data_IF_927802585791
#
_entry.id   IF_927802585791
#
_cell.length_a   1.000
_cell.length_b   1.000
_cell.length_c   1.000
_cell.angle_alpha   90.00
_cell.angle_beta   90.00
_cell.angle_gamma   90.00
#
_symmetry.space_group_name_H-M   'P 1'
#
loop_
_entity.id
_entity.type
_entity.pdbx_description
1 polymer ?
#
# COMPACT_ATOMS: atom_id res chain seq x y z
N UNK A 1 49.38 63.56 8.91
CA UNK A 1 49.25 62.49 9.16
C UNK A 1 47.73 62.33 8.81
N UNK A 2 47.17 62.06 7.87
CA UNK A 2 46.66 61.51 6.96
C UNK A 2 46.48 60.00 6.85
N UNK A 3 45.63 58.95 6.76
CA UNK A 3 45.47 57.86 6.00
C UNK A 3 44.71 56.72 6.55
N UNK A 4 43.45 56.88 7.41
CA UNK A 4 42.70 55.92 8.39
C UNK A 4 41.43 55.95 8.01
N UNK A 5 40.67 56.71 6.87
CA UNK A 5 39.09 56.92 6.64
C UNK A 5 38.39 56.56 5.61
N UNK A 6 39.14 55.74 4.52
CA UNK A 6 38.78 55.43 3.20
C UNK A 6 38.83 53.77 3.06
N UNK A 7 38.59 53.02 3.30
CA UNK A 7 38.33 51.78 3.07
C UNK A 7 37.46 50.60 3.65
N UNK A 8 36.60 51.30 4.12
CA UNK A 8 35.15 50.33 4.50
C UNK A 8 33.87 50.77 3.66
N UNK A 9 33.89 51.73 2.74
CA UNK A 9 32.11 51.93 2.30
C UNK A 9 32.68 51.18 0.41
N UNK A 10 33.22 50.56 0.45
CA UNK A 10 33.68 49.56 -1.08
C UNK A 10 33.57 48.63 -1.39
N UNK A 11 33.43 47.67 -0.54
CA UNK A 11 33.05 46.14 -0.82
C UNK A 11 31.46 45.78 -0.33
N UNK A 12 30.57 46.32 -0.83
CA UNK A 12 29.18 46.20 -0.66
C UNK A 12 28.09 46.06 -2.10
N UNK A 13 28.72 46.24 -3.08
CA UNK A 13 28.58 46.29 -4.47
C UNK A 13 29.18 45.13 -4.93
N UNK A 14 28.46 43.84 -5.13
CA UNK A 14 28.26 42.64 -6.25
C UNK A 14 28.41 40.98 -5.96
N UNK A 15 26.92 41.26 -4.80
CA UNK A 15 26.46 40.31 -5.01
C UNK A 15 25.21 40.24 -6.00
N UNK A 16 25.19 39.54 -7.04
CA UNK A 16 24.35 39.35 -7.88
C UNK A 16 23.01 39.10 -7.33
N UNK A 17 21.60 39.53 -7.52
CA UNK A 17 20.54 39.53 -6.87
C UNK A 17 20.19 37.72 -7.30
N UNK A 18 20.52 37.19 -6.10
CA UNK A 18 19.19 35.93 -5.80
C UNK A 18 17.74 36.22 -6.46
N UNK A 19 17.51 36.67 -7.38
CA UNK A 19 16.24 36.99 -8.15
C UNK A 19 15.69 36.13 -9.05
N UNK A 20 15.35 34.93 -8.79
CA UNK A 20 15.55 33.70 -9.33
C UNK A 20 15.02 32.40 -9.15
N UNK A 21 15.31 32.39 -7.48
CA UNK A 21 13.76 31.35 -7.22
C UNK A 21 12.95 31.92 -6.55
N UNK A 22 11.86 32.17 -7.94
CA UNK A 22 10.65 32.04 -8.48
C UNK A 22 9.77 31.13 -7.88
N UNK A 23 9.00 31.01 -6.97
CA UNK A 23 7.59 30.56 -6.79
C UNK A 23 7.58 29.91 -8.08
N UNK A 24 7.63 28.45 -8.32
CA UNK A 24 7.33 27.74 -9.12
C UNK A 24 5.49 27.95 -9.36
N UNK A 25 5.05 28.48 -10.38
CA UNK A 25 3.64 28.80 -11.02
C UNK A 25 3.29 27.29 -10.69
N UNK A 26 2.05 27.12 -10.33
CA UNK A 26 1.24 26.33 -9.88
C UNK A 26 0.98 25.21 -11.62
N UNK A 27 1.09 25.70 -12.69
CA UNK A 27 1.54 25.01 -13.51
C UNK A 27 2.44 24.42 -13.90
N UNK A 28 3.62 24.57 -13.53
CA UNK A 28 4.73 24.30 -13.61
C UNK A 28 5.03 23.56 -12.60
N UNK A 29 4.38 23.09 -11.30
CA UNK A 29 4.25 22.13 -10.51
C UNK A 29 3.26 21.11 -11.01
N UNK A 30 2.28 21.29 -11.35
CA UNK A 30 1.08 20.43 -12.04
C UNK A 30 1.94 19.69 -13.00
N UNK A 31 2.47 20.25 -13.65
CA UNK A 31 3.46 19.60 -14.83
C UNK A 31 4.49 18.55 -14.67
N UNK A 32 4.76 18.96 -13.47
CA UNK A 32 6.08 18.32 -12.64
C UNK A 32 5.40 17.11 -12.46
N UNK A 33 4.20 17.12 -11.59
CA UNK A 33 3.77 16.11 -11.13
C UNK A 33 3.24 14.84 -11.82
N UNK A 34 2.88 15.29 -13.55
CA UNK A 34 1.82 14.93 -14.42
C UNK A 34 3.07 13.63 -15.48
N UNK A 35 4.88 14.64 -15.19
CA UNK A 35 5.32 14.04 -15.70
C UNK A 35 6.31 13.43 -14.84
N UNK A 36 6.37 13.12 -13.24
CA UNK A 36 6.71 11.97 -12.61
C UNK A 36 5.92 10.77 -12.86
N UNK A 37 4.42 11.01 -12.46
CA UNK A 37 3.34 10.19 -12.31
C UNK A 37 3.65 9.18 -14.36
N UNK A 38 4.22 9.96 -15.38
CA UNK A 38 3.65 9.18 -16.56
C UNK A 38 5.35 8.23 -16.81
N UNK A 39 6.46 9.10 -16.29
CA UNK A 39 7.88 8.27 -15.97
C UNK A 39 7.72 7.02 -15.12
N UNK A 40 6.95 7.18 -13.67
CA UNK A 40 6.51 6.21 -13.06
C UNK A 40 5.32 5.12 -13.81
N UNK A 41 4.70 5.66 -14.96
CA UNK A 41 4.04 4.37 -15.47
C UNK A 41 4.78 3.74 -16.67
N UNK A 42 5.34 4.75 -17.16
CA UNK A 42 5.96 3.58 -17.95
C UNK A 42 7.42 3.14 -17.32
N UNK A 43 8.04 3.44 -16.54
CA UNK A 43 9.31 2.13 -15.65
C UNK A 43 8.23 1.27 -15.25
N UNK A 44 7.14 0.99 -14.47
CA UNK A 44 6.62 0.04 -14.22
C UNK A 44 5.81 -0.81 -15.52
N UNK A 45 5.29 -0.57 -16.50
CA UNK A 45 5.38 -1.19 -17.45
C UNK A 45 6.74 -1.41 -18.40
N UNK A 46 7.91 -1.23 -18.43
CA UNK A 46 8.95 -1.62 -19.08
C UNK A 46 9.28 -2.87 -17.66
N UNK A 47 8.94 -2.22 -16.84
CA UNK A 47 9.03 -4.00 -15.86
C UNK A 47 8.24 -4.96 -16.14
N UNK A 48 7.21 -4.65 -16.34
CA UNK A 48 6.15 -5.79 -16.38
C UNK A 48 6.60 -6.56 -18.06
N UNK A 49 7.15 -5.94 -18.95
CA UNK A 49 7.80 -6.28 -20.05
C UNK A 49 8.92 -7.31 -20.08
N UNK A 50 10.11 -6.53 -19.17
CA UNK A 50 11.03 -7.29 -18.49
C UNK A 50 10.96 -8.60 -18.21
N UNK A 51 9.79 -8.57 -17.32
CA UNK A 51 9.08 -9.73 -16.52
C UNK A 51 8.34 -10.81 -17.60
N UNK A 52 7.57 -10.44 -18.51
CA UNK A 52 7.31 -11.41 -19.61
C UNK A 52 8.14 -11.68 -20.43
N UNK A 53 9.37 -10.89 -20.48
CA UNK A 53 10.29 -11.72 -21.71
C UNK A 53 11.27 -12.76 -20.94
N UNK A 54 11.32 -12.58 -20.01
CA UNK A 54 12.04 -13.10 -18.66
C UNK A 54 11.52 -14.82 -18.15
N UNK A 55 10.33 -14.77 -18.45
CA UNK A 55 9.43 -15.33 -17.72
C UNK A 55 8.17 -16.08 -18.98
N UNK A 56 9.17 -16.69 -20.12
CA UNK A 56 8.14 -16.56 -21.45
C UNK A 56 7.34 -18.25 -20.74
N UNK A 57 8.00 -18.44 -20.17
CA UNK A 57 7.19 -20.28 -19.43
C UNK A 57 5.86 -19.98 -18.82
N UNK A 58 5.84 -18.80 -18.56
CA UNK A 58 5.21 -18.36 -17.01
C UNK A 58 3.56 -17.95 -18.06
N UNK A 59 2.41 -17.27 -17.22
CA UNK A 59 1.54 -16.67 -17.64
C UNK A 59 1.95 -15.50 -17.35
N UNK A 60 1.18 -14.27 -18.13
CA UNK A 60 0.79 -13.33 -17.83
C UNK A 60 0.55 -12.77 -16.51
N UNK A 61 -0.11 -13.63 -15.93
CA UNK A 61 -0.39 -13.03 -14.51
C UNK A 61 0.46 -13.04 -13.73
N UNK A 62 1.56 -13.96 -13.58
CA UNK A 62 2.72 -14.50 -13.07
C UNK A 62 3.76 -13.12 -13.19
N UNK A 63 4.16 -12.43 -14.42
CA UNK A 63 5.23 -10.98 -14.52
C UNK A 63 4.05 -10.14 -13.67
N UNK A 64 3.05 -10.14 -13.59
CA UNK A 64 2.12 -8.69 -13.49
C UNK A 64 2.38 -8.83 -11.59
N UNK A 65 2.17 -10.07 -10.91
CA UNK A 65 2.00 -10.46 -9.22
C UNK A 65 3.51 -10.14 -9.04
N UNK A 66 4.98 -10.59 -9.64
CA UNK A 66 6.10 -9.90 -9.61
C UNK A 66 6.21 -8.45 -9.61
N UNK A 67 5.74 -7.59 -10.47
CA UNK A 67 5.78 -5.72 -10.19
C UNK A 67 4.65 -5.43 -9.60
N UNK A 68 3.36 -6.44 -8.82
CA UNK A 68 3.21 -6.13 -7.90
C UNK A 68 4.06 -5.89 -6.48
N UNK A 69 4.85 -7.55 -6.31
CA UNK A 69 5.40 -7.79 -5.55
C UNK A 69 6.11 -6.91 -5.10
N UNK A 70 7.40 -6.18 -6.34
CA UNK A 70 8.10 -5.21 -6.58
C UNK A 70 7.93 -4.27 -5.74
N UNK A 71 6.57 -3.71 -6.13
CA UNK A 71 6.14 -2.16 -5.86
C UNK A 71 5.65 -2.25 -4.35
N UNK A 72 4.75 -3.18 -3.81
CA UNK A 72 4.76 -3.76 -2.48
C UNK A 72 5.54 -3.48 -1.74
N UNK A 73 6.84 -4.15 -1.95
CA UNK A 73 8.14 -3.95 -1.18
C UNK A 73 8.43 -2.49 -1.15
N UNK A 74 8.74 -1.77 -2.48
CA UNK A 74 9.43 -0.59 -3.12
C UNK A 74 8.46 0.60 -1.60
N UNK A 75 7.14 0.34 -2.64
CA UNK A 75 6.41 1.61 -1.85
C UNK A 75 6.33 1.10 0.01
N UNK A 76 6.14 0.29 0.28
CA UNK A 76 6.03 -0.04 1.64
C UNK A 76 7.61 0.37 2.64
N UNK A 77 8.42 0.55 2.03
CA UNK A 77 9.84 0.69 2.18
C UNK A 77 9.81 2.55 2.26
N UNK A 78 9.31 2.84 1.10
CA UNK A 78 9.39 4.09 1.11
C UNK A 78 8.07 5.53 1.76
N UNK A 79 6.83 4.84 2.04
CA UNK A 79 5.86 5.19 2.93
C UNK A 79 6.17 5.01 4.03
N UNK A 80 6.34 3.72 4.67
CA UNK A 80 6.93 3.81 6.10
C UNK A 80 7.99 4.86 6.66
N UNK A 81 9.34 4.79 5.62
CA UNK A 81 10.36 5.83 6.04
C UNK A 81 9.71 7.16 5.79
N UNK A 82 8.87 7.72 4.67
CA UNK A 82 8.10 9.00 5.02
C UNK A 82 7.21 9.37 6.23
N UNK A 83 6.41 8.48 6.58
CA UNK A 83 5.92 7.73 8.09
C UNK A 83 6.39 8.05 8.94
N UNK A 84 7.33 7.11 9.70
CA UNK A 84 7.78 6.99 10.53
C UNK A 84 9.27 7.68 10.85
N UNK A 85 9.52 8.12 9.73
CA UNK A 85 11.28 9.06 9.86
C UNK A 85 11.26 10.46 9.32
N UNK A 86 10.85 10.27 8.20
CA UNK A 86 10.83 11.88 7.99
C UNK A 86 9.65 13.03 7.88
N UNK A 87 8.20 12.45 8.42
CA UNK A 87 6.99 13.60 9.02
C UNK A 87 6.51 14.39 7.91
N UNK A 88 5.61 15.10 8.20
CA UNK A 88 5.23 15.04 9.81
C UNK A 88 3.94 14.05 9.79
N UNK A 89 3.84 13.27 11.03
CA UNK A 89 3.19 11.95 11.16
C UNK A 89 1.49 12.91 11.17
N UNK A 90 0.48 12.19 10.57
CA UNK A 90 -0.64 12.56 10.11
C UNK A 90 -1.35 11.94 11.66
N UNK A 91 -1.11 11.65 12.94
CA UNK A 91 -2.01 11.85 14.27
C UNK A 91 -1.73 13.15 15.00
N UNK A 92 -0.70 13.62 14.18
CA UNK A 92 -0.40 15.13 15.18
C UNK A 92 -0.64 16.37 14.22
N UNK A 93 -0.08 15.86 13.10
CA UNK A 93 -0.42 16.84 11.55
C UNK A 93 -1.04 16.84 10.64
N UNK A 94 -2.19 16.65 10.82
CA UNK A 94 -3.24 16.31 9.60
C UNK A 94 -3.56 17.58 8.66
N UNK A 95 -3.58 17.42 7.82
CA UNK A 95 -3.72 18.33 6.27
C UNK A 95 -2.50 19.61 6.08
N UNK A 96 -1.30 19.22 6.40
CA UNK A 96 0.01 19.81 6.08
C UNK A 96 0.13 20.04 4.58
N UNK A 97 1.03 21.17 4.33
CA UNK A 97 1.02 21.01 2.63
C UNK A 97 2.29 19.58 2.76
N UNK A 98 2.01 19.49 1.30
CA UNK A 98 2.86 18.58 0.72
C UNK A 98 4.42 18.41 0.60
N UNK A 99 4.93 17.41 1.50
CA UNK A 99 6.45 17.31 1.33
C UNK A 99 7.03 17.23 -0.14
N UNK A 100 8.03 18.00 -0.77
CA UNK A 100 8.49 16.98 -1.80
C UNK A 100 9.02 15.39 -1.53
N UNK A 101 9.38 14.82 -0.98
CA UNK A 101 9.00 13.39 -0.86
C UNK A 101 7.84 12.71 -0.94
N UNK A 102 6.94 13.12 -0.13
CA UNK A 102 5.73 12.88 0.14
C UNK A 102 5.15 12.73 -1.65
N UNK A 103 5.70 13.75 -2.32
CA UNK A 103 4.35 13.93 -3.80
C UNK A 103 5.54 13.07 -4.30
N UNK A 104 7.12 12.42 -4.74
CA UNK A 104 7.33 11.42 -4.63
C UNK A 104 7.08 10.20 -4.73
N UNK A 105 6.85 9.76 -3.70
CA UNK A 105 6.08 8.79 -3.14
C UNK A 105 4.88 8.51 -3.97
N UNK A 106 4.01 9.40 -3.45
CA UNK A 106 2.37 9.11 -4.23
C UNK A 106 3.09 9.13 -5.54
N UNK A 107 3.30 9.71 -6.54
CA UNK A 107 3.28 9.76 -8.13
C UNK A 107 4.06 8.37 -8.50
N UNK A 108 4.97 8.15 -7.96
CA UNK A 108 5.71 5.96 -7.62
C UNK A 108 4.18 5.58 -7.69
N UNK A 109 3.72 5.75 -6.47
CA UNK A 109 2.51 4.77 -6.32
C UNK A 109 1.44 4.69 -6.97
N UNK A 110 0.76 6.55 -7.64
CA UNK A 110 -0.23 6.25 -8.67
C UNK A 110 0.30 6.10 -9.80
N UNK A 111 1.64 5.91 -10.10
CA UNK A 111 1.78 5.13 -11.71
C UNK A 111 1.72 3.46 -11.76
N UNK A 112 2.15 2.88 -10.75
CA UNK A 112 1.86 1.72 -10.24
C UNK A 112 0.45 1.60 -10.61
N UNK A 113 -0.77 1.95 -9.68
CA UNK A 113 -2.11 1.89 -9.02
C UNK A 113 -2.73 1.50 -10.76
N UNK A 114 -2.39 3.22 -11.66
CA UNK A 114 -2.66 2.93 -13.08
C UNK A 114 -2.52 1.66 -13.82
N UNK A 115 -1.25 1.81 -13.63
CA UNK A 115 -0.79 -0.23 -14.80
C UNK A 115 -1.41 -0.78 -14.20
N UNK A 116 -1.84 -1.38 -13.12
CA UNK A 116 -2.22 -2.40 -12.37
C UNK A 116 -4.02 -2.00 -12.52
N UNK A 117 -4.47 -1.38 -12.45
CA UNK A 117 -5.75 -1.08 -12.33
C UNK A 117 -6.15 -1.32 -13.82
N UNK A 118 -5.40 -0.69 -14.89
CA UNK A 118 -5.65 -0.81 -16.47
C UNK A 118 -5.43 -2.64 -16.49
N UNK A 119 -4.59 -3.24 -16.21
CA UNK A 119 -3.80 -4.99 -15.93
C UNK A 119 -5.43 -5.67 -15.33
N UNK A 120 -5.63 -5.16 -14.48
CA UNK A 120 -6.90 -5.93 -13.91
C UNK A 120 -8.56 -5.72 -14.15
N UNK A 121 -8.39 -4.47 -15.38
CA UNK A 121 -9.71 -4.54 -15.76
C UNK A 121 -9.58 -5.32 -17.07
N UNK A 122 -8.60 -5.19 -18.02
CA UNK A 122 -8.47 -5.78 -19.26
C UNK A 122 -8.25 -7.50 -18.84
N UNK A 123 -7.82 -8.01 -18.30
CA UNK A 123 -7.81 -9.29 -17.99
C UNK A 123 -8.71 -9.46 -17.22
N UNK A 124 -9.56 -9.10 -16.39
CA UNK A 124 -10.87 -9.43 -15.72
C UNK A 124 -10.47 -10.23 -14.19
N UNK A 125 -9.06 -9.98 -13.62
CA UNK A 125 -8.29 -10.92 -12.96
C UNK A 125 -9.25 -11.06 -11.33
N UNK A 126 -9.52 -9.37 -10.79
CA UNK A 126 -9.37 -9.02 -9.76
C UNK A 126 -11.14 -8.69 -9.46
N UNK A 127 -11.93 -9.12 -7.78
CA UNK A 127 -13.53 -8.69 -8.29
C UNK A 127 -13.69 -7.08 -7.61
N UNK A 128 -14.72 -6.72 -7.67
CA UNK A 128 -15.02 -5.53 -7.45
C UNK A 128 -14.76 -4.63 -6.19
N UNK A 129 -14.45 -5.18 -5.19
CA UNK A 129 -13.94 -4.35 -4.01
C UNK A 129 -12.47 -4.24 -4.38
N UNK A 130 -11.75 -4.97 -4.79
CA UNK A 130 -10.53 -4.52 -5.41
C UNK A 130 -10.72 -3.70 -6.09
N UNK A 131 -11.02 -3.48 -7.30
CA UNK A 131 -11.34 -2.67 -8.07
C UNK A 131 -11.92 -0.91 -7.70
N UNK A 132 -12.99 -1.29 -6.46
CA UNK A 132 -13.25 0.24 -5.88
C UNK A 132 -12.12 0.33 -5.12
N UNK A 133 -11.25 -0.39 -4.42
CA UNK A 133 -9.73 -0.04 -3.42
C UNK A 133 -8.97 0.90 -4.68
N UNK A 134 -8.64 -0.11 -5.38
CA UNK A 134 -7.69 0.65 -6.54
C UNK A 134 -8.43 2.15 -7.03
N UNK A 135 -9.41 2.30 -7.33
CA UNK A 135 -10.10 3.32 -8.08
C UNK A 135 -9.81 4.79 -7.04
N UNK A 136 -10.89 4.29 -5.89
CA UNK A 136 -10.43 5.10 -4.38
C UNK A 136 -9.26 5.84 -4.30
N UNK A 137 -7.99 4.69 -4.48
CA UNK A 137 -6.63 4.99 -4.39
C UNK A 137 -6.35 6.43 -5.11
N UNK A 138 -6.41 6.07 -6.17
CA UNK A 138 -5.96 6.74 -7.42
C UNK A 138 -6.68 8.30 -7.24
N UNK A 139 -8.41 7.96 -7.33
CA UNK A 139 -8.90 9.42 -6.82
C UNK A 139 -8.36 10.40 -6.14
N UNK A 140 -7.87 9.21 -4.86
CA UNK A 140 -7.35 9.99 -3.21
C UNK A 140 -5.81 10.80 -3.90
N UNK A 141 -5.26 9.96 -3.90
CA UNK A 141 -3.64 10.41 -4.69
C UNK A 141 -3.56 11.39 -5.56
N UNK A 142 -4.93 11.48 -6.61
CA UNK A 142 -5.24 12.99 -7.49
C UNK A 142 -5.31 13.93 -6.80
N UNK A 143 -5.93 13.63 -5.96
CA UNK A 143 -7.27 14.97 -4.63
C UNK A 143 -5.68 15.18 -3.97
N UNK A 144 -4.74 14.58 -3.58
CA UNK A 144 -3.90 15.38 -2.23
C UNK A 144 -2.75 15.95 -3.35
N UNK A 145 -2.39 15.56 -4.60
CA UNK A 145 -0.97 16.13 -5.32
C UNK A 145 -1.70 16.84 -6.16
N UNK A 146 -2.90 17.13 -6.42
CA UNK A 146 -3.67 18.26 -6.79
C UNK A 146 -3.73 19.47 -5.63
N UNK A 147 -4.21 19.36 -4.95
CA UNK A 147 -4.06 20.14 -3.37
C UNK A 147 -3.12 20.97 -3.06
N UNK A 148 -1.89 20.02 -3.29
CA UNK A 148 -0.65 20.70 -3.02
C UNK A 148 -0.30 19.89 -1.09
N UNK A 149 -1.88 19.46 -0.46
CA UNK A 149 -2.24 19.29 0.83
C UNK A 149 -2.66 17.93 1.32
N UNK A 150 -2.05 17.41 2.54
CA UNK A 150 -2.73 15.91 3.27
C UNK A 150 -1.87 14.73 2.44
N UNK A 151 -0.97 14.86 2.20
CA UNK A 151 -0.35 13.84 1.59
C UNK A 151 0.66 12.86 2.56
N UNK A 152 0.61 13.14 4.16
CA UNK A 152 0.82 12.66 5.19
C UNK A 152 0.12 11.66 5.32
N UNK A 153 -1.50 12.10 5.69
CA UNK A 153 -2.14 10.77 5.51
C UNK A 153 -2.29 9.95 4.36
N UNK A 154 -2.50 10.47 3.09
CA UNK A 154 -2.60 9.30 2.16
C UNK A 154 -1.00 8.61 2.13
N UNK A 155 0.24 9.22 2.60
CA UNK A 155 1.31 7.90 2.35
C UNK A 155 1.32 7.01 3.82
N UNK A 156 0.96 7.29 5.10
CA UNK A 156 0.35 6.89 6.31
C UNK A 156 0.02 5.46 5.75
N UNK A 157 -1.52 6.14 5.17
CA UNK A 157 -2.61 5.04 4.79
C UNK A 157 -1.95 4.06 3.93
N UNK A 158 -0.78 4.48 2.92
CA UNK A 158 -0.58 3.57 1.84
C UNK A 158 0.48 2.55 2.37
N UNK A 159 0.94 3.31 3.35
CA UNK A 159 2.03 2.14 4.60
C UNK A 159 1.77 1.27 5.07
N UNK A 160 0.90 1.13 5.88
CA UNK A 160 -0.36 0.48 6.06
C UNK A 160 -1.69 -0.62 5.30
N UNK A 161 -2.01 -0.11 4.40
CA UNK A 161 -2.49 -0.88 3.54
C UNK A 161 -1.39 -1.16 2.65
N UNK A 162 -0.30 -1.22 2.25
CA UNK A 162 0.97 -2.09 1.48
C UNK A 162 1.70 -2.97 1.98
N UNK A 163 1.92 -2.88 3.51
CA UNK A 163 2.79 -3.64 3.99
C UNK A 163 1.83 -5.19 3.87
N UNK A 164 0.99 -5.61 3.79
CA UNK A 164 0.12 -6.85 3.79
C UNK A 164 0.29 -7.07 2.34
N UNK A 165 0.63 -6.62 1.32
CA UNK A 165 0.70 -6.74 -0.22
C UNK A 165 1.67 -7.93 -0.78
N UNK A 166 2.80 -7.77 -0.24
CA UNK A 166 3.71 -8.58 -0.19
C UNK A 166 3.09 -10.38 0.24
N UNK A 167 2.69 -10.25 1.22
CA UNK A 167 1.98 -11.65 1.71
C UNK A 167 0.95 -12.03 0.90
N UNK A 168 -0.08 -11.05 0.38
CA UNK A 168 -1.11 -11.44 -0.63
C UNK A 168 0.05 -12.14 -2.02
N UNK A 169 0.42 -11.31 -2.46
CA UNK A 169 1.63 -11.83 -3.72
C UNK A 169 2.21 -13.32 -2.93
N UNK A 170 2.97 -13.42 -2.24
CA UNK A 170 3.38 -14.90 -2.06
C UNK A 170 2.54 -15.85 -1.79
N UNK A 171 1.19 -15.44 -0.68
CA UNK A 171 0.24 -16.44 -0.98
C UNK A 171 0.02 -16.99 -2.38
N UNK A 172 -0.13 -15.88 -3.66
CA UNK A 172 -0.84 -16.29 -4.43
C UNK A 172 0.82 -17.41 -5.80
N UNK A 173 1.45 -16.72 -5.05
CA UNK A 173 3.18 -17.53 -5.54
C UNK A 173 3.41 -18.93 -4.88
N UNK A 174 2.66 -18.98 -4.30
CA UNK A 174 2.73 -20.33 -2.91
C UNK A 174 1.35 -21.56 -3.49
N UNK A 175 0.38 -20.68 -4.38
CA UNK A 175 -0.90 -21.74 -4.82
C UNK A 175 -0.06 -21.96 -6.45
N UNK A 176 0.01 -21.25 -7.25
CA UNK A 176 0.82 -21.35 -8.29
C UNK A 176 1.74 -22.24 -8.16
N UNK A 177 2.67 -21.95 -7.49
CA UNK A 177 3.80 -23.30 -7.27
C UNK A 177 3.52 -25.13 -6.46
N UNK A 178 2.19 -24.94 -5.77
CA UNK A 178 1.68 -26.32 -5.45
C UNK A 178 2.08 -26.03 -3.87
N UNK A 179 2.90 -25.14 -3.50
CA UNK A 179 3.40 -24.90 -2.29
C UNK A 179 2.43 -24.57 -0.99
N UNK A 180 1.44 -24.16 -1.69
CA UNK A 180 0.21 -23.39 -0.49
C UNK A 180 -0.06 -24.38 0.57
N UNK A 181 -0.35 -26.00 0.66
CA UNK A 181 -0.76 -26.45 1.52
C UNK A 181 0.65 -26.59 2.42
N UNK A 182 1.98 -26.15 2.66
CA UNK A 182 2.77 -26.54 3.73
C UNK A 182 3.15 -25.54 4.61
N UNK A 183 3.10 -25.85 5.94
CA UNK A 183 3.92 -24.69 6.68
C UNK A 183 3.86 -23.55 6.67
N UNK A 184 4.84 -23.00 5.48
CA UNK A 184 5.17 -21.63 4.54
C UNK A 184 4.03 -20.93 4.50
N UNK A 185 2.57 -21.89 3.89
CA UNK A 185 1.19 -21.52 3.47
C UNK A 185 0.84 -20.75 4.52
N UNK A 186 0.87 -21.82 5.63
CA UNK A 186 -0.16 -21.45 6.77
C UNK A 186 0.52 -20.06 7.71
N UNK A 187 2.01 -19.88 7.42
CA UNK A 187 2.69 -18.67 8.40
C UNK A 187 2.23 -17.71 7.31
N UNK A 188 2.21 -17.57 6.10
CA UNK A 188 1.53 -16.62 5.10
C UNK A 188 0.47 -15.98 5.76
N UNK A 189 -0.36 -16.93 5.34
CA UNK A 189 -1.69 -16.82 5.68
C UNK A 189 -2.18 -15.89 7.22
N UNK A 190 -1.75 -16.82 8.04
CA UNK A 190 -1.43 -15.90 9.74
C UNK A 190 -0.76 -14.77 9.79
N UNK A 191 0.32 -14.58 9.07
CA UNK A 191 0.97 -12.62 8.79
C UNK A 191 -0.10 -11.99 8.36
N UNK A 192 -0.52 -12.29 7.19
CA UNK A 192 -1.51 -11.59 6.59
C UNK A 192 -2.69 -11.26 7.30
N UNK A 193 -3.41 -11.73 7.88
CA UNK A 193 -4.52 -11.99 8.63
C UNK A 193 -4.02 -10.84 9.85
N UNK A 194 -3.07 -11.50 10.79
CA UNK A 194 -2.27 -10.14 11.63
C UNK A 194 -1.98 -8.80 11.17
N UNK A 195 -1.14 -8.53 10.18
CA UNK A 195 -1.01 -7.66 9.65
C UNK A 195 -2.13 -6.36 9.23
N UNK A 196 -3.05 -7.40 8.60
CA UNK A 196 -4.41 -6.64 8.29
C UNK A 196 -5.50 -6.32 9.40
N UNK A 197 -5.54 -7.00 10.61
CA UNK A 197 -6.48 -6.51 11.05
C UNK A 197 -5.44 -5.44 12.20
N UNK A 198 -4.07 -5.68 12.36
CA UNK A 198 -3.57 -4.63 13.16
C UNK A 198 -3.78 -3.36 12.66
N UNK A 199 -2.80 -3.24 11.51
CA UNK A 199 -2.17 -1.94 10.57
C UNK A 199 -3.60 -1.24 9.64
N UNK A 200 -3.82 -2.25 8.97
CA UNK A 200 -5.15 -1.56 8.10
C UNK A 200 -6.43 -1.29 9.17
N UNK A 201 -6.88 -2.04 9.91
CA UNK A 201 -7.90 -2.17 10.80
C UNK A 201 -7.59 -1.53 12.04
N UNK A 202 -7.07 -1.42 12.89
CA UNK A 202 -6.55 -0.99 14.21
C UNK A 202 -5.20 0.41 13.75
N UNK A 203 -4.43 0.92 13.10
CA UNK A 203 -3.48 1.72 12.79
C UNK A 203 -4.39 2.71 11.93
N UNK A 204 -4.99 1.72 11.13
CA UNK A 204 -5.95 2.97 9.93
C UNK A 204 -6.80 3.09 10.35
N UNK A 205 -7.54 3.30 11.24
CA UNK A 205 -8.91 3.73 11.93
C UNK A 205 -8.46 4.67 12.66
N UNK A 206 -7.37 4.26 13.51
CA UNK A 206 -6.60 5.43 14.37
C UNK A 206 -6.13 7.28 13.50
N UNK A 207 -5.82 6.44 12.43
CA UNK A 207 -5.14 7.73 11.33
C UNK A 207 -6.56 8.35 10.45
N UNK A 208 -7.23 7.86 10.39
CA UNK A 208 -8.97 8.09 9.74
C UNK A 208 -9.66 8.78 11.05
N UNK A 209 -9.67 8.62 12.09
CA UNK A 209 -10.01 8.97 13.44
C UNK A 209 -9.34 10.44 13.45
N UNK A 210 -8.10 10.65 13.75
CA UNK A 210 -7.68 11.66 13.42
C UNK A 210 -8.22 12.93 12.32
N UNK A 211 -8.24 12.08 10.69
CA UNK A 211 -8.27 13.40 9.82
C UNK A 211 -10.29 13.62 10.31
N UNK A 212 -10.35 13.04 10.66
CA UNK A 212 -12.02 12.96 10.83
C UNK A 212 -12.64 14.35 11.65
N UNK A 213 -11.22 14.29 12.87
CA UNK A 213 -11.94 15.19 14.05
C UNK A 213 -11.14 16.45 13.61
N UNK A 214 -10.08 16.83 12.65
CA UNK A 214 -9.19 18.02 12.41
C UNK A 214 -9.92 18.91 11.91
N UNK A 215 -9.61 20.25 11.76
CA UNK A 215 -10.62 20.88 10.93
C UNK A 215 -9.64 21.38 10.37
N UNK A 216 -8.39 20.59 9.60
CA UNK A 216 -8.30 21.56 8.72
C UNK A 216 -7.89 19.98 7.25
N UNK A 217 -8.36 18.86 7.61
CA UNK A 217 -8.70 18.63 6.09
C UNK A 217 -10.04 19.04 5.50
N UNK A 218 -9.94 19.14 4.13
CA UNK A 218 -11.43 19.36 3.23
C UNK A 218 -12.43 18.29 3.34
N UNK A 219 -13.36 18.72 3.48
CA UNK A 219 -14.59 17.34 3.70
C UNK A 219 -14.25 16.18 2.91
N UNK A 220 -13.78 16.62 0.84
CA UNK A 220 -13.75 15.53 0.20
C UNK A 220 -12.42 14.34 0.53
N UNK A 221 -11.65 15.18 1.30
CA UNK A 221 -10.57 13.88 1.79
C UNK A 221 -11.39 13.51 3.07
N UNK A 222 -12.20 13.60 3.66
CA UNK A 222 -13.18 12.70 5.20
C UNK A 222 -13.27 12.04 4.41
N UNK A 223 -14.51 12.56 3.53
CA UNK A 223 -15.17 11.66 2.75
C UNK A 223 -14.32 10.67 1.91
N UNK A 224 -13.64 10.73 1.27
CA UNK A 224 -12.67 9.46 0.67
C UNK A 224 -11.81 8.93 1.55
N UNK A 225 -11.81 9.29 2.83
CA UNK A 225 -10.87 8.65 3.62
C UNK A 225 -12.00 7.01 4.32
N UNK A 226 -13.09 7.89 4.71
CA UNK A 226 -14.33 6.60 5.00
C UNK A 226 -14.28 5.87 3.99
N UNK A 227 -14.59 6.21 2.91
CA UNK A 227 -15.27 5.37 1.91
C UNK A 227 -14.06 4.32 2.12
N UNK A 228 -12.76 4.46 1.89
CA UNK A 228 -11.76 3.50 1.66
C UNK A 228 -11.52 2.81 3.09
N UNK A 229 -11.80 3.10 4.12
CA UNK A 229 -11.94 2.49 4.88
C UNK A 229 -12.99 1.86 5.19
N UNK A 230 -14.50 1.90 4.57
CA UNK A 230 -15.28 1.00 4.32
C UNK A 230 -15.04 0.10 3.73
N UNK A 231 -14.54 0.23 2.74
CA UNK A 231 -13.71 -0.91 1.48
C UNK A 231 -12.48 -1.65 2.67
N UNK A 232 -11.78 -1.59 3.01
CA UNK A 232 -10.77 -1.96 4.24
C UNK A 232 -12.09 -3.17 5.06
N UNK A 233 -13.12 -2.41 5.65
CA UNK A 233 -13.65 -3.23 6.62
C UNK A 233 -14.72 -4.76 5.35
N UNK A 234 -14.77 -4.28 4.46
CA UNK A 234 -15.44 -5.41 3.62
C UNK A 234 -14.09 -6.21 2.86
N UNK A 235 -13.45 -5.94 2.81
CA UNK A 235 -11.99 -6.58 2.84
C UNK A 235 -12.12 -7.70 4.93
N UNK A 236 -11.76 -7.30 5.27
CA UNK A 236 -12.07 -7.85 6.60
C UNK A 236 -13.11 -8.81 6.91
N UNK A 237 -14.23 -8.52 6.21
CA UNK A 237 -15.41 -9.86 6.19
C UNK A 237 -15.17 -10.51 5.54
N UNK A 238 -14.30 -10.48 4.02
CA UNK A 238 -14.26 -11.68 3.71
C UNK A 238 -13.09 -12.75 4.06
N UNK A 239 -11.72 -11.67 4.79
CA UNK A 239 -10.75 -12.50 5.19
C UNK A 239 -11.48 -13.23 7.09
N UNK A 240 -11.89 -12.61 7.26
CA UNK A 240 -12.75 -13.73 8.53
C UNK A 240 -13.81 -15.25 8.16
N UNK A 241 -14.08 -14.87 7.19
CA UNK A 241 -15.24 -15.71 6.29
C UNK A 241 -14.27 -16.65 6.08
N UNK A 242 -13.12 -16.49 5.63
CA UNK A 242 -12.02 -17.24 4.60
C UNK A 242 -11.41 -18.15 6.09
N UNK A 243 -10.83 -17.27 7.13
CA UNK A 243 -10.56 -17.86 8.67
C UNK A 243 -10.90 -18.70 8.89
N UNK A 244 -12.29 -18.19 9.32
CA UNK A 244 -13.29 -19.46 9.79
C UNK A 244 -13.54 -20.30 9.28
N UNK A 245 -13.61 -20.51 7.51
CA UNK A 245 -13.64 -21.86 7.25
C UNK A 245 -12.28 -22.66 6.52
N UNK A 246 -11.18 -21.67 6.96
CA UNK A 246 -10.08 -22.77 6.94
C UNK A 246 -9.60 -23.59 8.44
N UNK A 247 -10.24 -22.65 9.61
CA UNK A 247 -10.40 -23.64 10.98
C UNK A 247 -11.28 -24.82 11.06
N UNK A 248 -12.51 -24.24 10.06
CA UNK A 248 -13.66 -25.33 10.47
C UNK A 248 -12.79 -26.86 9.51
N UNK A 249 -11.98 -26.54 9.04
CA UNK A 249 -11.44 -28.27 7.52
C UNK A 249 -10.47 -28.26 8.85
N UNK A 250 -9.67 -27.79 9.17
CA UNK A 250 -8.62 -28.36 9.52
C UNK A 250 -9.17 -28.79 11.00
N UNK A 251 -10.55 -28.18 11.83
CA UNK A 251 -10.86 -29.03 12.98
C UNK A 251 -11.84 -30.15 12.92
N UNK A 252 -12.73 -29.88 11.68
CA UNK A 252 -12.81 -31.39 10.98
C UNK A 252 -11.76 -32.48 11.14
N UNK A 253 -10.82 -31.97 10.18
CA UNK A 253 -10.10 -33.30 9.81
C UNK A 253 -8.97 -33.78 11.09
N UNK A 254 -8.87 -33.17 12.11
CA UNK A 254 -8.11 -33.48 13.42
C UNK A 254 -9.28 -34.27 14.17
N UNK A 255 -10.81 -33.84 14.22
CA UNK A 255 -11.43 -34.59 14.51
C UNK A 255 -11.60 -36.20 13.60
N UNK A 256 -11.70 -35.74 12.98
CA UNK A 256 -11.79 -37.37 11.93
C UNK A 256 -10.92 -38.52 12.44
N UNK A 257 -9.12 -37.90 12.45
CA UNK A 257 -8.46 -38.55 13.21
C UNK A 257 -8.24 -38.74 14.12
N UNK A 258 -8.75 -37.79 15.59
CA UNK A 258 -9.19 -38.06 16.42
C UNK A 258 -9.99 -39.77 16.50
N UNK A 259 -10.72 -39.49 15.72
CA UNK A 259 -12.31 -40.45 15.84
C UNK A 259 -11.92 -41.72 15.58
N UNK A 260 -10.83 -41.87 14.91
CA UNK A 260 -10.52 -43.38 14.50
C UNK A 260 -9.42 -43.67 15.42
N UNK A 261 -8.75 -43.22 15.96
CA UNK A 261 -7.54 -43.19 17.23
C UNK A 261 -8.38 -44.15 18.15
N UNK A 262 -9.93 -44.06 18.31
CA UNK A 262 -10.30 -44.39 19.74
C UNK A 262 -10.69 -45.94 18.84
N UNK A 263 -10.23 -46.61 19.74
CA UNK A 263 -10.70 -48.28 19.27
C UNK A 263 -12.10 -48.69 20.01
N UNK A 264 -12.62 -49.05 18.74
CA UNK A 264 -14.27 -49.44 19.28
C UNK A 264 -13.76 -50.70 19.85
N UNK A 265 -13.96 -50.80 21.42
CA UNK A 265 -14.16 -51.87 22.00
C UNK A 265 -15.23 -52.59 21.79
N UNK A 266 -14.73 -53.58 20.75
CA UNK A 266 -15.60 -55.07 20.27
C UNK A 266 -16.18 -55.81 21.66
N UNK A 267 -17.37 -55.54 22.27
CA UNK A 267 -17.41 -56.14 23.37
C UNK A 267 -18.21 -57.32 22.74
N UNK A 268 -17.04 -58.51 22.65
CA UNK A 268 -17.42 -59.53 21.74
C UNK A 268 -17.89 -60.03 22.90
N UNK A 269 -19.16 -60.84 23.08
CA UNK A 269 -20.50 -61.53 23.90
C UNK A 269 -20.38 -62.78 22.86
N UNK A 270 -19.56 -63.61 23.45
CA UNK A 270 -19.51 -65.02 22.75
C UNK A 270 -20.07 -66.18 23.62
N UNK A 271 -21.59 -65.32 23.39
CA UNK A 271 -22.36 -67.17 24.51
C UNK A 271 -22.12 -68.40 23.56
N UNK A 272 -21.07 -69.27 24.20
CA UNK A 272 -21.19 -70.63 23.73
C UNK A 272 -22.40 -71.23 24.22
N UNK A 273 -23.47 -71.82 23.56
CA UNK A 273 -24.02 -72.99 23.31
C UNK A 273 -24.94 -73.84 22.42
#
# INVERSE_FOLDING_TARGET
>A
RGLAASGRAALERGRPGAAGQGAAGPARMMLSVISQVACSLIAWLSLYACFCYWNKHRTYEWSCRLVTLMHGIIVTCLSGYVALIDGPWPLTHPGTPNTPLQVRVLCLTLGYFIFDLSWCMYFKTEGDLMLSHHTLSICGMVLVLGLGKSATEINAIVFVSEITNPLLQARWFLRETGRYHSFIGDMVDFSFVALFLVLRIGVGGQIMYSVIVSSIPIWLIKAGGLAMYIVSLGFMFEICSFARRKVLKKYQAWRSVSSRDVPLKTNGHLTSR
#
